data_IF_285323817385
#
_entry.id   IF_285323817385
#
_cell.length_a   1.000
_cell.length_b   1.000
_cell.length_c   1.000
_cell.angle_alpha   90.00
_cell.angle_beta   90.00
_cell.angle_gamma   90.00
#
_symmetry.space_group_name_H-M   'P 1'
#
loop_
_entity.id
_entity.type
_entity.pdbx_description
1 polymer ?
#
# COMPACT_ATOMS: atom_id res chain seq x y z
N UNK A 1 -3.60 -2.72 -26.31
CA UNK A 1 -3.63 -0.96 -25.74
C UNK A 1 -4.86 -0.65 -26.78
N UNK A 2 -5.86 -0.87 -26.55
CA UNK A 2 -6.94 0.41 -27.19
C UNK A 2 -7.00 0.97 -26.79
N UNK A 3 -6.68 2.57 -27.63
CA UNK A 3 -7.05 4.29 -27.67
C UNK A 3 -7.60 4.85 -26.31
N UNK A 4 -8.95 4.30 -26.09
CA UNK A 4 -9.89 4.59 -25.43
C UNK A 4 -9.21 5.13 -23.88
N UNK A 5 -8.10 6.56 -24.05
CA UNK A 5 -7.55 6.97 -22.99
C UNK A 5 -8.42 6.86 -22.02
N UNK A 6 -8.47 5.81 -20.42
CA UNK A 6 -9.38 6.31 -19.26
C UNK A 6 -9.14 7.72 -18.90
N UNK A 7 -9.37 8.48 -18.48
CA UNK A 7 -9.17 9.88 -17.64
C UNK A 7 -8.63 9.25 -16.43
N UNK A 8 -7.69 10.00 -16.23
CA UNK A 8 -7.22 10.19 -14.73
C UNK A 8 -7.94 10.52 -14.08
N UNK A 9 -8.70 10.39 -12.45
CA UNK A 9 -9.13 11.12 -11.74
C UNK A 9 -7.99 11.27 -10.49
N UNK A 10 -8.39 12.91 -10.34
CA UNK A 10 -7.38 13.45 -9.30
C UNK A 10 -7.53 12.80 -7.82
N UNK A 11 -7.13 12.78 -7.33
CA UNK A 11 -6.79 12.12 -5.85
C UNK A 11 -7.44 13.32 -4.75
N UNK A 12 -8.43 12.93 -3.95
CA UNK A 12 -8.65 14.14 -3.16
C UNK A 12 -7.79 14.92 -2.57
N UNK A 13 -8.16 15.55 -1.33
CA UNK A 13 -7.15 16.64 -0.22
C UNK A 13 -6.97 14.76 0.49
N UNK A 14 -8.24 14.19 0.99
CA UNK A 14 -8.25 13.56 2.01
C UNK A 14 -7.34 12.06 1.61
N UNK A 15 -7.03 12.09 0.61
CA UNK A 15 -6.82 10.54 -0.35
C UNK A 15 -4.88 10.87 0.24
N UNK A 16 -4.70 12.05 -0.76
CA UNK A 16 -3.65 12.62 -0.08
C UNK A 16 -2.98 13.15 0.97
N UNK A 17 -3.80 13.11 2.22
CA UNK A 17 -3.29 13.29 3.65
C UNK A 17 -3.43 12.20 4.29
N UNK A 18 -4.06 10.98 3.83
CA UNK A 18 -4.07 10.09 4.21
C UNK A 18 -2.59 8.88 3.70
N UNK A 19 -2.38 9.07 2.70
CA UNK A 19 -0.85 8.71 1.77
C UNK A 19 -0.07 9.17 2.41
N UNK A 20 0.31 10.75 2.70
CA UNK A 20 0.95 11.38 3.47
C UNK A 20 1.12 10.74 5.38
N UNK A 21 0.05 10.52 5.55
CA UNK A 21 0.31 9.87 6.96
C UNK A 21 1.04 8.36 7.28
N UNK A 22 0.56 7.90 5.97
CA UNK A 22 1.15 5.82 5.70
C UNK A 22 2.50 6.36 5.69
N UNK A 23 3.13 7.09 4.79
CA UNK A 23 4.25 7.22 4.63
C UNK A 23 5.27 8.04 5.85
N UNK A 24 4.66 8.60 6.27
CA UNK A 24 5.48 9.50 7.82
C UNK A 24 5.24 8.13 9.01
N UNK A 25 4.25 7.25 9.06
CA UNK A 25 4.00 6.14 9.79
C UNK A 25 4.75 5.14 9.23
N UNK A 26 5.23 4.93 8.15
CA UNK A 26 6.55 4.03 7.57
C UNK A 26 7.71 4.88 7.93
N UNK A 27 8.32 5.58 7.39
CA UNK A 27 9.79 6.40 8.04
C UNK A 27 9.80 6.08 10.10
N UNK A 28 8.34 6.09 10.69
CA UNK A 28 8.85 6.07 11.95
C UNK A 28 9.36 4.87 12.17
N UNK A 29 9.11 3.67 11.24
CA UNK A 29 10.09 2.28 11.94
C UNK A 29 10.53 1.88 11.02
N UNK A 30 11.15 2.09 9.64
CA UNK A 30 11.64 1.79 8.61
C UNK A 30 12.96 2.78 8.70
N UNK A 31 14.06 2.76 8.09
CA UNK A 31 15.36 3.36 7.76
C UNK A 31 15.08 4.09 6.17
N UNK A 32 13.69 4.75 5.96
CA UNK A 32 13.05 5.40 5.12
C UNK A 32 13.60 6.91 5.27
N UNK A 33 13.35 7.31 3.94
CA UNK A 33 12.85 8.99 3.97
C UNK A 33 12.05 9.57 2.44
N UNK A 34 10.47 9.95 2.92
CA UNK A 34 9.91 10.08 1.48
C UNK A 34 9.87 11.67 1.25
N UNK A 35 10.54 12.07 0.06
CA UNK A 35 10.32 13.73 -0.07
C UNK A 35 9.56 13.66 -1.31
N UNK A 36 8.32 14.52 -1.35
CA UNK A 36 7.17 14.79 -2.40
C UNK A 36 8.76 15.46 -3.78
N UNK A 37 7.97 15.22 -4.70
CA UNK A 37 9.34 15.69 -5.97
C UNK A 37 8.16 16.46 -7.37
N UNK A 38 8.62 16.94 -7.83
CA UNK A 38 7.57 17.90 -8.67
C UNK A 38 7.15 16.87 -9.74
N UNK A 39 7.65 16.42 -10.01
CA UNK A 39 7.36 15.59 -11.27
C UNK A 39 6.95 14.51 -11.16
N UNK A 40 6.49 13.08 -12.27
CA UNK A 40 6.24 11.84 -12.16
C UNK A 40 7.57 11.49 -12.39
N UNK A 41 8.63 12.17 -13.35
CA UNK A 41 10.02 11.82 -13.65
C UNK A 41 11.21 11.64 -12.94
N UNK A 42 10.65 12.12 -11.82
CA UNK A 42 11.58 12.42 -10.54
C UNK A 42 11.29 11.41 -9.48
N UNK A 43 10.00 10.56 -9.56
CA UNK A 43 9.39 9.98 -8.35
C UNK A 43 9.97 8.63 -8.79
N UNK A 44 10.12 7.86 -7.56
CA UNK A 44 10.25 6.31 -7.39
C UNK A 44 9.14 5.75 -7.16
N UNK A 45 8.40 6.34 -6.33
CA UNK A 45 6.55 5.83 -5.82
C UNK A 45 5.74 7.06 -6.43
N UNK A 46 4.99 6.71 -7.28
CA UNK A 46 3.78 7.76 -7.17
C UNK A 46 2.03 7.05 -7.14
N UNK A 47 1.46 7.80 -7.26
CA UNK A 47 -0.31 7.59 -7.17
C UNK A 47 -0.96 8.10 -7.96
N UNK A 48 -1.96 7.37 -8.55
CA UNK A 48 -2.88 7.55 -10.00
C UNK A 48 -4.26 6.65 -9.25
N UNK A 49 -5.06 7.18 -10.37
CA UNK A 49 -6.46 6.88 -9.82
C UNK A 49 -7.42 6.93 -11.27
N UNK A 50 -8.03 5.93 -11.97
CA UNK A 50 -8.83 6.16 -13.04
C UNK A 50 -10.12 4.59 -12.75
N UNK A 51 -10.60 4.39 -13.74
CA UNK A 51 -11.99 3.40 -13.80
C UNK A 51 -11.06 2.04 -13.86
N UNK A 52 -11.45 1.17 -13.13
CA UNK A 52 -10.56 -0.51 -13.48
C UNK A 52 -11.92 -0.90 -13.40
N UNK A 53 -11.63 -2.22 -13.80
CA UNK A 53 -12.47 -3.43 -13.86
C UNK A 53 -12.93 -3.69 -12.49
N UNK A 54 -14.43 -4.28 -12.06
CA UNK A 54 -14.76 -4.93 -10.86
C UNK A 54 -14.17 -5.72 -10.34
N UNK A 55 -14.47 -5.62 -9.30
CA UNK A 55 -13.42 -6.58 -8.11
C UNK A 55 -12.07 -6.43 -7.99
N UNK A 56 -11.50 -5.47 -8.70
CA UNK A 56 -10.02 -4.72 -8.56
C UNK A 56 -9.91 -4.11 -7.16
N UNK A 57 -9.90 -3.55 -6.16
CA UNK A 57 -9.62 -2.71 -6.15
C UNK A 57 -8.50 -1.36 -6.25
N UNK A 58 -7.71 -1.74 -6.07
CA UNK A 58 -6.45 -1.03 -6.44
C UNK A 58 -5.42 -1.95 -7.20
N UNK A 59 -4.25 -1.46 -7.51
CA UNK A 59 -2.83 -2.35 -7.68
C UNK A 59 -1.33 -1.73 -7.52
N UNK A 60 -0.44 -2.18 -7.49
CA UNK A 60 0.96 -1.76 -7.44
C UNK A 60 1.84 -2.24 -8.40
N UNK A 61 2.65 -1.75 -8.75
CA UNK A 61 4.17 -2.26 -9.22
C UNK A 61 5.14 -2.22 -7.90
N UNK A 62 5.91 -3.31 -7.99
CA UNK A 62 6.82 -3.97 -7.28
C UNK A 62 7.86 -2.73 -7.49
N UNK A 63 8.83 -2.19 -6.74
CA UNK A 63 10.14 -1.33 -7.32
C UNK A 63 11.26 -2.05 -8.14
N UNK A 64 11.74 -1.22 -8.73
CA UNK A 64 12.49 -1.57 -9.66
C UNK A 64 14.16 -1.82 -8.90
N UNK A 65 14.29 -2.84 -9.25
CA UNK A 65 15.66 -3.53 -9.18
C UNK A 65 16.80 -2.67 -9.53
N UNK A 66 16.87 -1.47 -10.46
CA UNK A 66 18.01 -0.64 -10.70
C UNK A 66 17.71 0.75 -9.63
N UNK A 67 16.51 0.56 -9.33
CA UNK A 67 16.09 1.95 -8.42
C UNK A 67 16.25 3.37 -9.45
N UNK A 68 15.89 2.98 -10.37
CA UNK A 68 15.30 4.06 -11.21
C UNK A 68 13.95 4.65 -11.09
N UNK A 69 14.07 6.32 -10.86
CA UNK A 69 12.75 6.86 -11.16
C UNK A 69 12.06 6.73 -12.39
N UNK A 70 10.92 7.27 -12.45
CA UNK A 70 9.93 7.99 -13.50
C UNK A 70 9.70 6.12 -14.73
N UNK A 71 9.81 4.83 -13.65
CA UNK A 71 9.42 3.87 -14.65
C UNK A 71 8.24 4.00 -13.95
N UNK A 72 7.17 3.01 -14.39
CA UNK A 72 5.77 2.55 -13.51
C UNK A 72 6.20 1.29 -12.42
N UNK A 73 7.55 1.53 -11.98
CA UNK A 73 7.85 0.18 -11.01
C UNK A 73 7.63 1.34 -9.68
N UNK A 74 6.91 0.69 -8.76
CA UNK A 74 6.11 1.47 -7.36
C UNK A 74 4.96 2.78 -7.67
N UNK A 75 4.48 2.62 -9.19
CA UNK A 75 3.30 3.64 -9.12
C UNK A 75 2.13 2.39 -8.45
N UNK A 76 1.51 3.11 -7.38
CA UNK A 76 0.54 2.53 -7.07
C UNK A 76 -0.93 3.36 -8.05
N UNK A 77 -2.18 2.42 -7.95
CA UNK A 77 -3.10 2.94 -9.20
C UNK A 77 -4.15 2.42 -8.43
N UNK A 78 -4.91 3.22 -7.87
CA UNK A 78 -6.17 2.93 -7.03
C UNK A 78 -7.34 3.17 -8.16
N UNK A 79 -8.34 2.21 -7.77
CA UNK A 79 -9.62 2.19 -8.86
C UNK A 79 -10.56 2.99 -8.39
N UNK A 80 -11.04 3.95 -9.29
CA UNK A 80 -12.07 5.25 -9.08
C UNK A 80 -13.41 4.56 -8.72
N UNK A 81 -13.83 3.15 -9.08
CA UNK A 81 -15.10 2.49 -9.29
C UNK A 81 -15.55 2.32 -7.99
N UNK A 82 -14.95 2.72 -6.86
CA UNK A 82 -14.85 2.07 -5.64
C UNK A 82 -14.46 3.75 -4.62
N UNK A 83 -15.23 4.54 -3.66
CA UNK A 83 -15.13 5.16 -2.90
C UNK A 83 -13.93 4.67 -2.13
N UNK A 84 -12.71 5.48 -2.60
CA UNK A 84 -11.50 4.96 -2.31
C UNK A 84 -10.98 6.57 -1.42
N UNK A 85 -11.93 7.34 -0.57
CA UNK A 85 -11.85 8.81 0.78
C UNK A 85 -11.72 7.86 2.01
N UNK A 86 -10.63 7.76 2.48
CA UNK A 86 -10.53 7.27 3.79
C UNK A 86 -11.06 8.49 4.90
N UNK A 87 -11.37 9.36 4.67
CA UNK A 87 -12.35 10.45 5.84
C UNK A 87 -13.33 10.50 5.23
N UNK A 88 -14.68 9.78 4.42
CA UNK A 88 -16.18 10.35 4.33
C UNK A 88 -16.64 9.39 3.90
N UNK A 89 -16.14 7.90 3.63
CA UNK A 89 -16.84 6.95 3.68
C UNK A 89 -18.30 6.78 4.76
N UNK A 90 -19.64 6.95 4.32
CA UNK A 90 -20.26 6.51 5.91
C UNK A 90 -20.54 5.12 5.60
N UNK A 91 -19.98 4.80 4.76
CA UNK A 91 -20.05 2.91 4.45
C UNK A 91 -19.64 2.27 5.20
N UNK A 92 -18.45 2.31 6.36
CA UNK A 92 -17.82 1.30 6.81
C UNK A 92 -16.80 1.21 5.85
N UNK A 93 -16.46 1.97 4.92
CA UNK A 93 -15.18 1.86 3.81
C UNK A 93 -14.00 2.45 4.24
N UNK A 94 -14.11 3.49 5.06
CA UNK A 94 -13.03 4.45 5.51
C UNK A 94 -11.72 3.68 5.80
N UNK A 95 -12.00 2.91 6.90
CA UNK A 95 -10.48 1.30 6.96
C UNK A 95 -10.32 0.96 6.01
N UNK A 96 -11.12 0.21 4.97
CA UNK A 96 -11.22 -0.37 4.06
C UNK A 96 -10.16 0.36 3.27
N UNK A 97 -10.41 1.62 2.79
CA UNK A 97 -9.73 2.57 1.43
C UNK A 97 -8.75 2.58 2.12
N UNK A 98 -7.94 2.96 3.51
CA UNK A 98 -7.10 2.91 4.04
C UNK A 98 -6.29 2.16 3.89
N UNK A 99 -6.50 0.76 5.02
CA UNK A 99 -5.92 -0.54 4.51
C UNK A 99 -5.71 -1.19 2.93
N UNK A 100 -6.97 -0.58 1.96
CA UNK A 100 -5.84 -1.05 0.42
C UNK A 100 -4.77 0.20 0.18
N UNK A 101 -4.62 1.66 0.87
CA UNK A 101 -3.77 2.61 0.11
C UNK A 101 -2.26 1.67 0.87
N UNK A 102 -2.85 1.40 2.12
CA UNK A 102 -1.41 0.82 2.77
C UNK A 102 -0.58 -0.47 2.32
N UNK A 103 -1.69 -1.25 1.51
CA UNK A 103 -1.66 -2.35 0.79
C UNK A 103 -0.52 -2.40 -0.29
N UNK A 104 -1.18 -1.16 -1.10
CA UNK A 104 -0.86 -0.78 -2.34
C UNK A 104 0.63 -0.43 -2.49
N UNK A 105 1.03 0.42 -1.29
CA UNK A 105 2.10 0.50 -0.78
C UNK A 105 3.23 0.22 -0.32
N UNK A 106 2.60 -1.04 0.40
CA UNK A 106 3.77 -2.39 1.32
C UNK A 106 4.21 -2.83 -0.24
N UNK A 107 3.16 -3.03 -1.45
CA UNK A 107 3.73 -3.62 -3.07
C UNK A 107 4.74 -2.99 -3.41
N UNK A 108 4.44 -1.63 -3.56
CA UNK A 108 5.85 -0.33 -3.79
C UNK A 108 6.85 -0.48 -3.55
N UNK A 109 6.58 -1.05 -2.08
CA UNK A 109 7.79 -0.87 -0.86
C UNK A 109 8.61 -2.21 -1.12
N UNK A 110 8.00 -3.63 -1.71
CA UNK A 110 8.91 -4.42 -2.21
C UNK A 110 7.92 -5.78 -1.35
N UNK A 111 6.64 -5.46 -0.43
CA UNK A 111 5.79 -6.50 0.06
C UNK A 111 5.40 -7.48 -0.91
N UNK A 112 5.37 -8.93 -0.68
CA UNK A 112 4.14 -9.43 -1.45
C UNK A 112 2.98 -10.06 -0.39
N UNK A 113 2.41 -10.38 -1.10
CA UNK A 113 1.13 -11.44 -0.14
C UNK A 113 2.01 -12.50 0.49
N UNK A 114 1.06 -12.59 1.66
CA UNK A 114 2.02 -13.85 2.86
C UNK A 114 1.38 -14.89 2.52
N UNK A 115 0.72 -15.08 1.73
CA UNK A 115 -0.12 -16.46 0.99
C UNK A 115 0.15 -16.64 -0.42
N UNK A 116 -0.41 -17.86 -0.98
CA UNK A 116 -0.14 -18.23 -2.51
C UNK A 116 -1.65 -17.53 -3.08
N UNK A 117 -1.90 -15.94 -2.93
CA UNK A 117 -3.31 -15.64 -3.54
C UNK A 117 -2.61 -14.06 -4.30
N UNK A 118 -3.53 -13.93 -5.12
CA UNK A 118 -3.06 -12.56 -5.79
C UNK A 118 -4.79 -12.15 -6.87
N UNK A 119 -5.34 -11.16 -6.30
CA UNK A 119 -6.48 -10.83 -7.00
C UNK A 119 -6.31 -10.88 -8.66
N UNK A 120 -5.11 -10.87 -9.30
CA UNK A 120 -4.88 -10.97 -10.38
C UNK A 120 -4.78 -12.05 -11.20
N UNK A 121 -4.97 -12.77 -10.30
CA UNK A 121 -5.09 -14.65 -11.18
C UNK A 121 -3.82 -15.45 -10.91
N UNK A 122 -2.86 -14.49 -10.76
CA UNK A 122 -1.24 -15.28 -10.21
C UNK A 122 -1.22 -15.98 -9.26
N UNK A 123 0.33 -16.29 -8.97
CA UNK A 123 0.89 -17.02 -8.08
C UNK A 123 1.72 -16.15 -7.39
N UNK A 124 1.69 -15.86 -6.07
CA UNK A 124 3.02 -15.46 -5.24
C UNK A 124 4.10 -16.55 -4.61
N UNK A 125 5.21 -16.52 -5.04
CA UNK A 125 6.41 -16.79 -4.88
C UNK A 125 6.41 -17.42 -3.29
N UNK A 126 6.26 -18.43 -2.93
CA UNK A 126 7.12 -19.09 -1.42
C UNK A 126 8.53 -17.99 -1.34
N UNK A 127 8.39 -17.62 0.22
CA UNK A 127 8.02 -18.50 1.48
C UNK A 127 6.27 -17.73 1.92
N UNK A 128 5.38 -18.57 2.49
CA UNK A 128 4.27 -18.10 3.04
C UNK A 128 4.47 -18.41 4.63
N UNK A 129 3.39 -17.26 5.04
CA UNK A 129 2.99 -17.18 6.54
C UNK A 129 2.19 -18.92 6.90
N UNK A 130 2.32 -18.93 7.99
CA UNK A 130 1.40 -20.03 8.58
C UNK A 130 -0.14 -19.45 8.61
N UNK A 131 -0.92 -20.02 7.73
CA UNK A 131 -2.35 -20.14 7.80
C UNK A 131 -2.93 -19.34 9.28
N UNK A 132 -2.37 -19.31 10.07
CA UNK A 132 -3.18 -19.72 11.71
C UNK A 132 -2.54 -17.79 12.11
N UNK A 133 -1.22 -17.31 11.06
CA UNK A 133 -0.93 -15.78 10.94
C UNK A 133 -1.07 -15.21 9.75
N UNK A 134 -1.57 -15.70 8.59
CA UNK A 134 -1.76 -14.96 7.61
C UNK A 134 -3.12 -14.10 8.01
N UNK A 135 -3.74 -13.28 8.61
CA UNK A 135 -4.71 -12.17 8.48
C UNK A 135 -4.06 -10.75 8.65
N UNK A 136 -5.29 -10.12 8.89
CA UNK A 136 -5.10 -8.56 8.76
C UNK A 136 -4.84 -8.05 10.10
N UNK A 137 -4.60 -9.03 11.67
CA UNK A 137 -3.99 -8.96 12.53
C UNK A 137 -2.45 -8.62 12.42
N UNK A 138 -1.74 -9.49 11.84
CA UNK A 138 -0.46 -9.50 11.49
C UNK A 138 0.16 -8.82 10.43
N UNK A 139 -0.53 -8.59 9.12
CA UNK A 139 -0.37 -8.29 8.21
C UNK A 139 -1.03 -7.42 7.39
N UNK A 140 -1.34 -6.37 6.84
CA UNK A 140 -1.75 -5.89 5.76
C UNK A 140 -1.99 -6.49 4.58
N UNK A 141 -0.72 -6.96 4.42
CA UNK A 141 -1.13 -7.60 2.69
C UNK A 141 -1.35 -8.82 2.73
N UNK A 142 -2.58 -9.36 3.82
CA UNK A 142 -2.98 -10.36 3.68
C UNK A 142 -4.46 -10.23 3.08
N UNK A 143 -5.18 -11.19 2.78
CA UNK A 143 -6.70 -10.98 1.85
C UNK A 143 -7.89 -11.85 2.57
N UNK A 144 -6.68 -11.99 4.11
CA UNK A 144 -7.93 -12.92 4.84
C UNK A 144 -8.11 -11.63 6.55
N UNK A 145 -9.63 -11.52 6.24
CA UNK A 145 -9.83 -10.98 7.29
C UNK A 145 -9.76 -10.68 8.70
N UNK A 146 -9.29 -9.80 9.46
CA UNK A 146 -9.32 -9.91 10.81
C UNK A 146 -9.98 -10.49 11.82
N UNK A 147 -9.27 -10.90 12.39
CA UNK A 147 -10.07 -12.20 13.20
C UNK A 147 -10.45 -11.41 14.76
N UNK A 148 -11.83 -11.92 14.15
CA UNK A 148 -12.82 -11.08 15.80
C UNK A 148 -13.58 -9.75 15.77
N UNK A 149 -13.03 -9.33 14.78
CA UNK A 149 -13.91 -7.78 14.11
C UNK A 149 -13.76 -7.45 13.63
N UNK A 150 -13.29 -8.01 12.13
CA UNK A 150 -14.44 -7.35 10.80
C UNK A 150 -13.88 -6.13 10.49
N UNK A 151 -12.63 -5.51 10.74
CA UNK A 151 -12.67 -4.55 10.69
C UNK A 151 -11.01 -4.64 9.99
N UNK A 152 -10.72 -3.84 9.01
CA UNK A 152 -9.50 -4.02 8.10
C UNK A 152 -8.60 -3.29 8.84
N UNK A 153 -7.12 -3.67 8.96
CA UNK A 153 -6.03 -2.76 9.25
C UNK A 153 -5.73 -1.62 8.64
N UNK A 154 -5.58 -1.10 9.34
CA UNK A 154 -5.73 0.73 8.64
C UNK A 154 -4.23 1.28 8.36
N UNK A 155 -2.87 0.79 9.11
CA UNK A 155 -2.16 0.67 8.72
C UNK A 155 -0.85 -0.47 9.03
N UNK A 156 0.33 -0.41 9.02
CA UNK A 156 1.16 -1.93 9.06
C UNK A 156 1.24 -2.40 10.05
N UNK A 157 1.31 -3.88 9.82
CA UNK A 157 0.80 -4.78 11.56
C UNK A 157 2.62 -5.29 11.39
N UNK A 158 2.34 -6.26 12.80
CA UNK A 158 4.19 -6.59 12.95
C UNK A 158 4.80 -7.05 11.95
N UNK A 159 3.81 -7.95 10.81
CA UNK A 159 4.97 -8.98 10.13
C UNK A 159 5.10 -7.20 8.67
N UNK A 160 4.55 -6.60 8.49
CA UNK A 160 4.97 -5.86 7.41
C UNK A 160 6.11 -5.31 7.91
N UNK A 161 6.37 -4.20 9.32
CA UNK A 161 7.17 -3.79 10.05
C UNK A 161 8.32 -4.30 9.95
N UNK A 162 8.31 -5.41 10.50
CA UNK A 162 9.50 -6.68 10.29
C UNK A 162 10.02 -6.72 8.92
N UNK A 163 9.17 -7.18 7.82
CA UNK A 163 9.34 -7.23 6.62
C UNK A 163 10.24 -5.82 5.78
N UNK A 164 9.58 -4.55 6.00
CA UNK A 164 10.13 -3.34 5.88
C UNK A 164 11.15 -3.07 6.44
N UNK A 165 11.54 -3.19 7.77
CA UNK A 165 12.52 -3.02 8.59
C UNK A 165 14.15 -4.24 7.99
N UNK A 166 13.62 -5.45 7.07
CA UNK A 166 14.53 -6.11 6.92
C UNK A 166 15.08 -5.72 5.65
N UNK A 167 14.29 -5.13 4.37
CA UNK A 167 14.62 -4.29 3.41
C UNK A 167 15.35 -3.34 3.55
N UNK A 168 15.06 -2.27 4.36
CA UNK A 168 15.10 -0.81 4.67
C UNK A 168 15.92 -0.65 6.29
N UNK A 169 16.31 -1.59 6.54
CA UNK A 169 16.86 -1.20 8.19
C UNK A 169 15.81 -0.69 8.98
N UNK A 170 16.08 -1.11 9.93
CA UNK A 170 15.10 0.25 11.61
C UNK A 170 15.51 1.05 11.40
N UNK A 171 14.63 2.27 11.54
CA UNK A 171 14.62 3.40 12.23
C UNK A 171 15.30 4.06 13.77
N UNK A 172 16.68 3.80 14.04
CA UNK A 172 16.59 4.05 15.24
C UNK A 172 17.03 5.18 15.50
N UNK A 173 16.77 6.37 15.15
CA UNK A 173 16.57 7.63 15.38
C UNK A 173 15.57 8.04 15.75
N UNK A 174 14.26 7.42 15.63
CA UNK A 174 12.76 7.93 15.91
C UNK A 174 12.41 7.64 17.35
N UNK A 175 11.42 8.57 18.02
CA UNK A 175 11.43 7.96 18.79
C UNK A 175 12.27 7.70 20.17
N UNK A 176 13.42 8.24 20.38
CA UNK A 176 14.54 8.18 21.37
C UNK A 176 14.28 8.62 22.68
N UNK A 177 13.32 9.29 23.16
CA UNK A 177 13.33 9.66 24.22
C UNK A 177 12.74 9.01 25.09
N UNK A 178 11.97 8.88 26.35
CA UNK A 178 11.60 8.04 27.71
C UNK A 178 10.01 8.35 27.46
N UNK A 179 9.37 8.28 26.24
CA UNK A 179 8.09 8.90 26.11
C UNK A 179 7.02 7.31 26.24
#
# INVERSE_FOLDING_TARGET
YTTGETPLVQLTADQRTAIAQILDAMESFAKVEFVEVATAAEAHVTFGMYLQDMGIGAFAYYPSASGAAGTAAGDVWLNSRYDMNPSTSTTGNADWARSTIAHELGHAMGLKHPGNYDAGGGSTPPPYLDPAVDNGRYTVMSYNDFPDSGVDPVDYMLYDIAALQFIYGANMGHATGND
#
